data_IF_193953708964
#
_entry.id   IF_193953708964
#
_cell.length_a   1.000
_cell.length_b   1.000
_cell.length_c   1.000
_cell.angle_alpha   90.00
_cell.angle_beta   90.00
_cell.angle_gamma   90.00
#
_symmetry.space_group_name_H-M   'P 1'
#
loop_
_entity.id
_entity.type
_entity.pdbx_description
1 polymer ?
#
# COMPACT_ATOMS: atom_id res chain seq x y z
N UNK A 1 -54.70 60.01 61.59
CA UNK A 1 -54.17 58.41 60.80
C UNK A 1 -53.42 58.45 59.30
N UNK A 2 -52.38 58.29 59.53
CA UNK A 2 -51.64 57.38 58.10
C UNK A 2 -50.40 56.99 58.57
N UNK A 3 -50.54 55.95 59.12
CA UNK A 3 -49.52 55.08 59.01
C UNK A 3 -49.82 53.30 59.43
N UNK A 4 -49.98 52.80 57.99
CA UNK A 4 -50.51 51.46 58.01
C UNK A 4 -50.56 50.62 56.55
N UNK A 5 -49.73 50.78 55.64
CA UNK A 5 -50.55 49.77 54.07
C UNK A 5 -49.08 49.93 53.52
N UNK A 6 -47.83 50.32 53.81
CA UNK A 6 -46.29 49.88 53.07
C UNK A 6 -45.65 48.51 53.58
N UNK A 7 -46.02 47.93 54.78
CA UNK A 7 -45.23 47.07 54.88
C UNK A 7 -45.33 45.46 54.22
N UNK A 8 -46.71 45.60 53.84
CA UNK A 8 -47.23 44.06 52.96
C UNK A 8 -47.06 43.98 51.52
N UNK A 9 -46.25 45.16 50.99
CA UNK A 9 -46.18 44.74 49.44
C UNK A 9 -44.62 44.31 48.94
N UNK A 10 -43.59 44.64 50.13
CA UNK A 10 -42.19 43.96 50.35
C UNK A 10 -42.16 42.31 50.32
N UNK A 11 -42.71 42.07 51.04
CA UNK A 11 -42.63 40.51 51.66
C UNK A 11 -43.12 39.89 50.58
N UNK A 12 -44.02 40.03 49.85
CA UNK A 12 -44.48 39.31 48.59
C UNK A 12 -43.63 39.22 47.59
N UNK A 13 -42.76 40.84 47.31
CA UNK A 13 -41.56 40.74 46.52
C UNK A 13 -40.51 39.88 46.78
N UNK A 14 -40.08 39.75 47.85
CA UNK A 14 -38.77 38.75 48.38
C UNK A 14 -38.94 37.24 48.32
N UNK A 15 -40.14 37.07 48.91
CA UNK A 15 -40.62 35.43 48.38
C UNK A 15 -40.73 34.90 46.71
N UNK A 16 -41.13 35.80 45.84
CA UNK A 16 -41.72 35.64 44.49
C UNK A 16 -39.60 35.32 43.91
N UNK A 17 -38.55 36.61 44.33
CA UNK A 17 -37.82 36.23 44.00
C UNK A 17 -36.63 35.43 44.82
N UNK A 18 -36.86 34.86 45.79
CA UNK A 18 -36.64 33.60 46.31
C UNK A 18 -36.93 32.16 45.88
N UNK A 19 -38.06 32.02 45.66
CA UNK A 19 -38.79 30.87 45.19
C UNK A 19 -38.20 30.74 43.28
N UNK A 20 -38.14 32.19 42.39
CA UNK A 20 -37.34 31.81 41.06
C UNK A 20 -36.33 32.12 41.52
N UNK A 21 -34.98 32.50 42.46
CA UNK A 21 -33.80 31.60 42.11
C UNK A 21 -33.21 30.22 42.77
N UNK A 22 -34.61 29.89 43.48
CA UNK A 22 -34.29 28.66 43.99
C UNK A 22 -34.74 27.53 43.36
N UNK A 23 -35.84 27.72 42.49
CA UNK A 23 -36.06 26.91 40.78
C UNK A 23 -35.17 27.16 39.94
N UNK A 24 -34.12 28.38 39.43
CA UNK A 24 -33.05 28.26 38.78
C UNK A 24 -32.21 27.93 39.65
N UNK A 25 -31.56 27.59 40.50
CA UNK A 25 -30.89 26.79 41.39
C UNK A 25 -30.86 24.84 41.07
N UNK A 26 -32.56 24.72 40.89
CA UNK A 26 -32.66 23.13 41.06
C UNK A 26 -32.71 23.02 39.25
N UNK A 27 -33.07 23.86 38.28
CA UNK A 27 -32.92 23.83 36.96
C UNK A 27 -31.53 23.68 36.89
N UNK A 28 -30.49 24.31 37.27
CA UNK A 28 -29.27 24.27 36.57
C UNK A 28 -28.59 23.23 37.33
N UNK A 29 -29.33 22.18 38.27
CA UNK A 29 -28.37 21.17 39.32
C UNK A 29 -28.90 20.09 38.40
N UNK A 30 -30.50 20.17 37.95
CA UNK A 30 -30.83 19.20 37.36
C UNK A 30 -30.35 18.64 35.81
N UNK A 31 -30.13 20.07 35.36
CA UNK A 31 -29.22 20.30 34.02
C UNK A 31 -27.96 19.64 33.73
N UNK A 32 -27.33 19.45 34.89
CA UNK A 32 -25.76 19.11 34.98
C UNK A 32 -25.59 17.34 35.19
N UNK A 33 -26.74 17.13 35.80
CA UNK A 33 -27.01 15.12 36.08
C UNK A 33 -27.09 14.49 34.81
N UNK A 34 -27.16 15.15 33.56
CA UNK A 34 -26.97 14.36 32.17
C UNK A 34 -26.14 14.55 31.65
N UNK A 35 -24.89 13.63 32.33
CA UNK A 35 -23.67 13.88 31.71
C UNK A 35 -24.17 12.48 30.90
N UNK A 36 -24.81 12.74 29.70
CA UNK A 36 -24.51 11.62 28.68
C UNK A 36 -23.00 10.98 28.64
N UNK A 37 -22.74 10.23 29.31
CA UNK A 37 -21.54 9.07 29.34
C UNK A 37 -21.42 9.26 27.68
N UNK A 38 -20.30 9.58 26.86
CA UNK A 38 -19.62 9.32 25.74
C UNK A 38 -20.16 8.48 25.59
N UNK A 39 -21.13 8.21 24.75
CA UNK A 39 -20.97 6.42 24.13
C UNK A 39 -19.69 6.06 23.78
N UNK A 40 -18.79 5.09 24.46
CA UNK A 40 -17.76 4.62 24.21
C UNK A 40 -17.75 4.19 22.31
N UNK A 41 -16.80 5.19 22.02
CA UNK A 41 -16.97 4.67 20.40
C UNK A 41 -16.44 3.14 20.58
N UNK A 42 -17.44 2.75 18.93
CA UNK A 42 -17.49 1.18 19.74
C UNK A 42 -15.97 1.45 18.93
N UNK A 43 -14.65 0.48 18.76
CA UNK A 43 -13.43 0.41 18.64
C UNK A 43 -13.94 -0.27 17.19
N UNK A 44 -13.10 0.55 16.25
CA UNK A 44 -13.11 0.25 14.59
C UNK A 44 -12.84 -1.23 15.13
N UNK A 45 -14.24 -2.15 14.38
CA UNK A 45 -14.28 -3.55 14.35
C UNK A 45 -13.16 -4.05 13.71
N UNK A 46 -11.84 -4.37 14.30
CA UNK A 46 -10.74 -4.98 13.89
C UNK A 46 -11.30 -6.49 13.00
N UNK A 47 -11.20 -6.88 11.95
CA UNK A 47 -11.15 -7.63 11.09
C UNK A 47 -10.84 -9.05 11.73
N UNK A 48 -11.40 -10.20 11.91
CA UNK A 48 -10.81 -11.31 12.70
C UNK A 48 -10.12 -12.09 11.66
N UNK A 49 -8.93 -12.66 11.33
CA UNK A 49 -8.65 -13.68 10.85
C UNK A 49 -8.45 -14.59 11.00
N UNK A 50 -9.84 -15.74 10.57
CA UNK A 50 -9.69 -17.25 10.49
C UNK A 50 -8.87 -17.88 10.57
N UNK A 51 -7.95 -17.93 9.90
CA UNK A 51 -6.72 -19.15 8.84
C UNK A 51 -7.32 -19.37 7.81
N UNK A 52 -6.13 -19.70 6.70
CA UNK A 52 -6.57 -20.87 5.62
C UNK A 52 -7.39 -22.06 5.82
N UNK A 53 -6.80 -22.41 6.71
CA UNK A 53 -7.51 -24.05 7.04
C UNK A 53 -9.69 -23.32 7.44
N UNK A 54 -9.88 -22.37 7.35
CA UNK A 54 -11.25 -21.31 7.36
C UNK A 54 -12.32 -21.61 6.03
N UNK A 55 -11.38 -21.89 5.00
CA UNK A 55 -11.31 -21.48 3.54
C UNK A 55 -11.15 -22.75 2.94
N UNK A 56 -10.16 -24.00 3.54
CA UNK A 56 -9.55 -25.62 2.96
C UNK A 56 -10.85 -26.59 2.44
N UNK A 57 -11.87 -26.29 2.97
CA UNK A 57 -12.92 -27.11 2.92
C UNK A 57 -12.74 -27.64 1.03
N UNK A 58 -13.21 -29.38 1.25
CA UNK A 58 -13.55 -29.64 0.10
C UNK A 58 -14.54 -29.06 -1.22
N UNK A 59 -15.20 -28.56 -0.48
CA UNK A 59 -16.90 -28.28 -0.67
C UNK A 59 -16.49 -26.73 -0.80
N UNK A 60 -15.56 -25.95 -0.54
CA UNK A 60 -15.22 -24.63 -0.46
C UNK A 60 -14.12 -24.51 -1.03
N UNK A 61 -12.68 -24.32 -0.88
CA UNK A 61 -11.55 -24.08 -1.63
C UNK A 61 -10.42 -24.51 -2.26
N UNK A 62 -10.68 -25.87 -1.51
CA UNK A 62 -9.40 -27.03 -1.12
C UNK A 62 -9.76 -28.69 -1.88
N UNK A 63 -10.40 -28.37 -2.99
CA UNK A 63 -10.30 -29.14 -3.76
C UNK A 63 -9.13 -30.10 -4.54
N UNK A 64 -8.76 -31.02 -4.44
CA UNK A 64 -7.88 -31.72 -5.11
C UNK A 64 -7.77 -30.75 -6.84
N UNK A 65 -8.81 -31.21 -7.24
CA UNK A 65 -9.28 -30.84 -9.14
C UNK A 65 -10.62 -29.78 -9.16
N UNK A 66 -10.17 -28.64 -10.08
CA UNK A 66 -11.02 -27.65 -10.38
C UNK A 66 -12.12 -28.67 -11.31
N UNK A 67 -13.65 -28.46 -10.49
CA UNK A 67 -14.62 -28.40 -11.16
C UNK A 67 -16.03 -27.77 -11.12
N UNK A 68 -15.47 -26.80 -10.35
CA UNK A 68 -16.26 -25.49 -10.07
C UNK A 68 -16.37 -24.98 -11.65
N UNK A 69 -17.77 -24.30 -11.61
CA UNK A 69 -18.05 -23.75 -12.80
C UNK A 69 -18.14 -22.45 -12.37
N UNK A 70 -18.00 -21.76 -11.61
CA UNK A 70 -18.52 -20.36 -11.20
C UNK A 70 -16.75 -20.40 -10.73
N UNK A 71 -16.48 -21.03 -9.37
CA UNK A 71 -15.12 -21.17 -8.39
C UNK A 71 -15.12 -22.23 -8.66
N UNK A 72 -13.30 -22.40 -9.23
CA UNK A 72 -13.00 -23.78 -9.19
C UNK A 72 -12.82 -24.52 -8.37
N UNK A 73 -12.72 -23.79 -6.98
CA UNK A 73 -12.46 -24.61 -5.38
C UNK A 73 -10.91 -25.11 -5.29
N UNK A 74 -9.85 -24.72 -6.22
CA UNK A 74 -8.76 -25.25 -6.03
C UNK A 74 -7.56 -24.18 -5.69
N UNK A 75 -8.26 -23.54 -5.38
CA UNK A 75 -7.40 -22.03 -5.21
C UNK A 75 -6.17 -22.94 -3.91
N UNK A 76 -6.59 -23.10 -3.02
CA UNK A 76 -5.48 -23.28 -2.27
C UNK A 76 -4.36 -25.00 -2.33
N UNK A 77 -5.05 -25.43 -3.74
CA UNK A 77 -3.85 -26.39 -3.97
C UNK A 77 -2.69 -25.60 -4.93
N UNK A 78 -3.33 -24.58 -5.72
CA UNK A 78 -2.50 -23.30 -6.42
C UNK A 78 -2.12 -22.29 -5.49
N UNK A 79 -2.27 -21.71 -4.69
CA UNK A 79 -1.30 -21.47 -3.41
C UNK A 79 -0.23 -21.72 -2.89
N UNK A 80 -0.39 -23.25 -2.78
CA UNK A 80 0.22 -24.56 -1.89
C UNK A 80 1.19 -25.11 -2.96
N UNK A 81 1.25 -24.43 -4.22
CA UNK A 81 2.09 -25.01 -5.20
C UNK A 81 3.58 -24.62 -5.11
N UNK A 82 4.16 -26.03 -4.80
CA UNK A 82 5.81 -25.59 -4.75
C UNK A 82 6.44 -24.73 -5.23
N UNK A 83 6.25 -26.10 -6.53
CA UNK A 83 6.70 -25.50 -8.12
C UNK A 83 6.62 -24.39 -9.11
N UNK A 84 5.56 -23.33 -8.23
CA UNK A 84 5.09 -22.71 -9.01
C UNK A 84 5.18 -21.04 -8.01
N UNK A 85 5.25 -20.06 -8.88
CA UNK A 85 5.32 -18.49 -8.16
C UNK A 85 4.11 -18.44 -7.35
N UNK A 86 2.64 -18.88 -8.11
CA UNK A 86 1.64 -18.85 -7.22
C UNK A 86 1.34 -19.31 -5.59
N UNK A 87 2.17 -20.49 -4.93
CA UNK A 87 2.71 -21.08 -3.70
C UNK A 87 3.94 -19.96 -3.55
N UNK A 88 4.40 -19.03 -3.69
CA UNK A 88 5.13 -18.27 -3.03
C UNK A 88 5.07 -17.56 -1.80
N UNK A 89 3.39 -16.63 -1.74
CA UNK A 89 3.12 -16.32 -0.32
C UNK A 89 3.08 -17.66 0.80
N UNK A 90 2.33 -18.79 0.31
CA UNK A 90 2.46 -20.03 1.49
C UNK A 90 3.99 -20.01 1.99
N UNK A 91 4.97 -20.13 1.22
CA UNK A 91 6.18 -20.60 1.68
C UNK A 91 7.08 -19.18 2.68
N UNK A 92 5.88 -17.65 2.49
CA UNK A 92 7.02 -16.77 3.03
C UNK A 92 7.43 -17.07 4.54
N UNK A 93 6.86 -17.46 5.48
CA UNK A 93 6.89 -17.74 6.65
C UNK A 93 7.66 -18.94 6.76
N UNK A 94 7.89 -20.55 6.22
CA UNK A 94 9.16 -20.96 6.07
C UNK A 94 10.72 -20.46 6.08
N UNK A 95 10.57 -20.08 4.78
CA UNK A 95 11.94 -19.57 4.08
C UNK A 95 12.48 -18.39 5.62
N UNK A 96 12.33 -18.12 6.68
CA UNK A 96 12.35 -17.24 8.25
C UNK A 96 13.31 -18.77 8.91
N UNK A 97 12.99 -19.54 8.57
CA UNK A 97 14.11 -20.90 9.18
C UNK A 97 15.01 -20.95 8.22
N UNK A 98 15.60 -20.72 7.31
CA UNK A 98 16.45 -20.82 6.44
C UNK A 98 17.79 -20.60 7.07
N UNK A 99 19.03 -20.98 6.50
CA UNK A 99 20.15 -20.33 7.29
C UNK A 99 20.42 -19.23 6.86
N UNK A 100 20.39 -19.11 5.74
CA UNK A 100 20.47 -17.30 5.16
C UNK A 100 19.46 -16.54 5.76
N UNK A 101 18.03 -16.72 6.11
CA UNK A 101 17.42 -15.81 6.79
C UNK A 101 17.77 -15.83 8.21
N UNK A 102 18.04 -16.99 8.79
CA UNK A 102 18.97 -16.56 10.41
C UNK A 102 19.89 -15.77 10.51
N UNK A 103 21.08 -15.74 8.96
CA UNK A 103 22.06 -15.08 9.42
C UNK A 103 21.76 -13.16 9.02
N UNK A 104 20.91 -13.22 8.22
CA UNK A 104 20.54 -11.96 8.37
C UNK A 104 19.85 -11.54 9.78
N UNK A 105 19.16 -12.24 10.26
CA UNK A 105 18.83 -11.75 11.84
C UNK A 105 19.80 -12.00 12.54
N UNK A 106 21.10 -12.47 12.82
CA UNK A 106 21.94 -12.67 13.55
C UNK A 106 22.33 -11.06 13.10
N UNK A 107 23.02 -11.34 11.89
CA UNK A 107 23.83 -9.53 11.49
C UNK A 107 22.95 -8.17 11.74
N UNK A 108 21.45 -8.54 12.36
CA UNK A 108 21.34 -7.19 12.52
C UNK A 108 21.02 -7.32 13.88
N UNK A 109 21.44 -7.91 14.61
CA UNK A 109 21.34 -8.50 16.08
C UNK A 109 19.76 -8.40 16.38
N UNK A 110 18.73 -9.05 15.76
CA UNK A 110 17.39 -9.26 16.25
C UNK A 110 17.10 -10.09 16.47
N UNK A 111 17.56 -10.94 16.83
CA UNK A 111 17.26 -13.15 17.63
C UNK A 111 16.81 -13.81 16.46
N UNK A 112 16.06 -14.34 16.37
CA UNK A 112 15.91 -15.57 15.68
C UNK A 112 14.24 -14.56 15.04
N UNK A 113 14.35 -15.01 13.18
CA UNK A 113 13.87 -14.26 12.03
C UNK A 113 12.41 -15.35 11.93
N UNK A 114 12.18 -16.06 12.71
CA UNK A 114 10.82 -16.44 12.56
C UNK A 114 9.78 -16.16 13.94
N UNK A 115 10.56 -15.30 14.53
CA UNK A 115 9.87 -14.07 16.11
C UNK A 115 10.32 -12.82 15.58
N UNK A 116 11.10 -12.38 14.92
CA UNK A 116 11.53 -11.25 14.60
C UNK A 116 10.26 -10.34 14.46
N UNK A 117 9.95 -9.23 14.97
CA UNK A 117 8.71 -8.04 14.05
C UNK A 117 8.89 -8.05 12.79
N UNK A 118 10.18 -7.46 12.36
CA UNK A 118 10.78 -6.77 11.39
C UNK A 118 10.39 -7.98 9.87
N UNK A 119 10.91 -9.07 10.37
CA UNK A 119 10.66 -9.97 9.72
C UNK A 119 9.24 -10.52 9.00
N UNK A 120 8.37 -10.77 10.28
CA UNK A 120 7.08 -11.51 9.99
C UNK A 120 5.97 -10.18 9.91
N UNK A 121 6.39 -9.01 9.88
CA UNK A 121 5.84 -7.88 8.84
C UNK A 121 5.06 -8.12 7.51
N UNK A 122 6.50 -9.24 6.83
CA UNK A 122 6.03 -8.75 5.32
C UNK A 122 5.83 -10.86 5.59
N UNK A 123 6.33 -11.44 6.09
CA UNK A 123 6.58 -13.17 5.91
C UNK A 123 5.69 -13.68 6.86
N UNK A 124 4.41 -13.08 7.30
CA UNK A 124 3.29 -13.57 7.48
C UNK A 124 2.31 -12.76 7.93
N UNK A 125 1.35 -13.52 8.13
CA UNK A 125 -0.14 -12.91 7.75
C UNK A 125 -0.18 -11.90 8.89
N UNK A 126 -0.25 -10.39 8.63
CA UNK A 126 -0.40 -9.44 10.15
C UNK A 126 -2.07 -9.32 10.24
N UNK A 127 -2.31 -10.56 11.56
CA UNK A 127 -3.65 -9.81 12.02
C UNK A 127 -3.15 -9.52 13.21
N UNK A 128 -4.33 -8.59 13.17
CA UNK A 128 -3.96 -8.29 14.81
C UNK A 128 -5.57 -8.81 15.57
N UNK A 129 -6.41 -9.30 15.02
CA UNK A 129 -7.51 -10.20 15.93
C UNK A 129 -7.08 -11.86 15.18
N UNK A 130 -7.12 -12.66 15.50
CA UNK A 130 -6.80 -14.38 15.69
C UNK A 130 -7.84 -15.18 15.60
N UNK A 131 -8.68 -16.14 14.65
CA UNK A 131 -9.35 -16.84 14.95
C UNK A 131 -8.87 -17.78 15.20
N UNK A 132 -9.27 -19.39 16.02
CA UNK A 132 -8.85 -20.68 16.44
C UNK A 132 -8.33 -21.40 15.47
N UNK A 133 -8.25 -20.91 13.97
CA UNK A 133 -7.90 -21.49 13.21
C UNK A 133 -6.60 -21.27 12.48
N UNK A 134 -6.11 -19.96 12.73
CA UNK A 134 -5.15 -19.49 11.78
C UNK A 134 -3.85 -19.55 12.75
N UNK A 135 -2.85 -19.80 11.67
CA UNK A 135 -1.58 -20.50 11.74
C UNK A 135 -0.26 -19.59 11.16
N UNK A 136 0.16 -19.38 12.14
CA UNK A 136 0.93 -18.26 11.30
C UNK A 136 2.84 -18.25 10.46
N UNK A 137 2.64 -20.13 10.70
CA UNK A 137 3.13 -20.88 9.66
C UNK A 137 2.74 -21.01 8.30
N UNK A 138 1.30 -20.65 7.99
CA UNK A 138 0.67 -20.17 6.94
C UNK A 138 1.08 -19.18 6.19
N UNK A 139 2.22 -18.57 6.38
CA UNK A 139 2.85 -17.15 5.46
C UNK A 139 1.96 -16.42 5.38
N UNK A 140 1.75 -15.68 4.13
CA UNK A 140 0.66 -14.97 3.85
C UNK A 140 -0.47 -15.92 2.90
N UNK A 141 -1.15 -15.56 3.97
CA UNK A 141 -2.43 -16.45 3.60
C UNK A 141 -3.79 -15.77 3.01
N UNK A 142 -4.28 -16.30 2.61
CA UNK A 142 -5.86 -15.72 2.16
C UNK A 142 -6.15 -14.58 2.40
N UNK A 143 -6.54 -14.38 3.72
CA UNK A 143 -6.99 -13.19 4.46
C UNK A 143 -6.26 -12.17 4.23
N UNK A 144 -5.13 -12.18 4.57
CA UNK A 144 -3.90 -10.84 3.68
C UNK A 144 -3.85 -10.14 2.81
N UNK A 145 -4.81 -10.43 1.94
CA UNK A 145 -5.00 -10.04 0.58
C UNK A 145 -6.62 -10.01 0.71
N UNK A 146 -7.79 -10.89 0.84
CA UNK A 146 -8.87 -10.77 1.16
C UNK A 146 -9.44 -10.41 2.41
N UNK A 147 -8.50 -9.54 3.45
CA UNK A 147 -8.98 -9.29 4.39
C UNK A 147 -9.95 -10.51 5.48
N UNK A 148 -9.81 -9.93 7.18
CA UNK A 148 -9.80 -10.73 7.93
C UNK A 148 -11.81 -11.25 7.79
N UNK A 149 -12.05 -12.72 7.45
CA UNK A 149 -12.93 -13.08 7.24
C UNK A 149 -14.12 -13.43 7.99
N UNK A 150 -13.93 -12.88 9.00
CA UNK A 150 -15.09 -13.69 10.36
C UNK A 150 -16.43 -12.99 10.35
N UNK A 151 -16.44 -11.69 9.78
CA UNK A 151 -17.43 -10.84 9.21
C UNK A 151 -18.33 -11.20 7.28
N UNK A 152 -17.26 -11.63 7.08
CA UNK A 152 -18.06 -12.13 5.39
C UNK A 152 -17.98 -13.78 5.16
N UNK A 153 -17.77 -14.26 5.69
CA UNK A 153 -16.96 -15.96 5.15
C UNK A 153 -18.73 -16.17 5.21
N UNK A 154 -19.70 -15.93 6.09
CA UNK A 154 -20.48 -16.57 5.66
C UNK A 154 -21.61 -15.85 4.28
N UNK A 155 -21.60 -14.39 4.21
CA UNK A 155 -21.89 -13.49 3.45
C UNK A 155 -21.74 -14.46 1.98
N UNK A 156 -20.64 -14.21 1.91
CA UNK A 156 -19.80 -14.61 0.16
C UNK A 156 -20.24 -15.97 -0.28
N UNK A 157 -20.35 -16.94 0.91
CA UNK A 157 -21.48 -18.16 -0.02
C UNK A 157 -22.57 -18.12 -0.32
N UNK A 158 -23.21 -17.06 -0.36
CA UNK A 158 -24.84 -16.59 -1.13
C UNK A 158 -24.49 -15.79 -2.11
N UNK A 159 -23.23 -15.73 -2.57
CA UNK A 159 -22.78 -15.80 -3.88
C UNK A 159 -23.40 -13.90 -4.42
N UNK A 160 -23.42 -13.17 -3.49
CA UNK A 160 -23.74 -11.84 -3.66
C UNK A 160 -22.12 -10.81 -3.52
N UNK A 161 -21.18 -10.75 -4.45
CA UNK A 161 -20.51 -9.62 -4.36
C UNK A 161 -20.25 -8.60 -3.10
N UNK A 162 -21.18 -7.80 -3.65
CA UNK A 162 -21.38 -7.01 -3.12
C UNK A 162 -21.81 -6.66 -1.61
N UNK A 163 -22.41 -7.95 -1.19
CA UNK A 163 -22.85 -8.18 -0.04
C UNK A 163 -21.34 -8.27 0.98
N UNK A 164 -20.58 -9.40 -0.03
CA UNK A 164 -19.15 -9.70 0.47
C UNK A 164 -18.48 -8.71 0.91
N UNK A 165 -18.26 -7.64 0.11
CA UNK A 165 -17.59 -6.28 0.38
C UNK A 165 -18.43 -5.41 1.44
N UNK A 166 -19.12 -5.24 1.59
CA UNK A 166 -19.83 -4.41 2.82
C UNK A 166 -19.69 -4.91 3.81
N UNK A 167 -19.57 -6.82 3.91
CA UNK A 167 -19.30 -7.16 5.57
C UNK A 167 -17.52 -7.41 5.30
N UNK A 168 -16.76 -6.47 4.53
CA UNK A 168 -15.15 -6.61 5.03
C UNK A 168 -14.64 -7.28 3.34
N UNK A 169 -15.25 -7.81 2.95
CA UNK A 169 -14.57 -8.36 1.94
C UNK A 169 -13.52 -7.34 0.72
N UNK A 170 -12.39 -7.58 0.85
CA UNK A 170 -11.40 -6.42 0.13
C UNK A 170 -11.35 -6.61 -1.27
N UNK A 171 -12.22 -5.52 -2.37
CA UNK A 171 -12.51 -5.71 -3.43
C UNK A 171 -11.42 -5.77 -4.61
N UNK A 172 -10.59 -6.84 -4.66
CA UNK A 172 -8.90 -7.20 -4.93
C UNK A 172 -9.33 -7.14 -6.67
N UNK A 173 -10.71 -6.73 -7.81
CA UNK A 173 -10.96 -6.43 -9.08
C UNK A 173 -10.32 -5.11 -8.99
N UNK A 174 -10.64 -4.24 -8.21
CA UNK A 174 -10.12 -2.98 -8.02
C UNK A 174 -8.62 -2.64 -7.95
N UNK A 175 -8.22 -2.36 -9.50
CA UNK A 175 -6.59 -1.81 -9.29
C UNK A 175 -5.65 -1.35 -8.20
N UNK A 176 -6.45 -0.27 -7.77
CA UNK A 176 -5.84 0.63 -6.73
C UNK A 176 -6.02 -0.29 -5.52
N UNK A 177 -7.05 -1.07 -5.60
CA UNK A 177 -7.14 -1.59 -3.76
C UNK A 177 -6.01 -2.75 -4.18
N UNK A 178 -6.15 -3.73 -5.17
CA UNK A 178 -4.96 -4.69 -5.32
C UNK A 178 -3.56 -3.71 -4.96
N UNK A 179 -3.21 -2.93 -5.97
CA UNK A 179 -1.75 -2.45 -5.39
C UNK A 179 -1.84 -1.84 -3.98
N UNK A 180 -2.75 -1.84 -3.61
CA UNK A 180 -2.55 -0.90 -2.00
C UNK A 180 -1.88 -1.83 -0.84
N UNK A 181 -2.94 -3.07 -1.42
CA UNK A 181 -2.63 -4.25 -0.34
C UNK A 181 -1.02 -5.06 -0.69
N UNK A 182 -0.70 -5.15 -2.06
CA UNK A 182 0.25 -5.78 -2.98
C UNK A 182 1.77 -4.67 -1.94
N UNK A 183 1.71 -3.83 -2.02
CA UNK A 183 2.51 -2.77 -1.69
C UNK A 183 3.13 -2.27 -0.27
N UNK A 184 1.94 -2.60 0.52
CA UNK A 184 2.35 -3.15 1.79
C UNK A 184 3.65 -4.26 2.17
N UNK A 185 3.56 -4.49 1.50
CA UNK A 185 5.03 -5.70 1.65
C UNK A 185 6.15 -5.78 0.23
N UNK A 186 5.64 -5.66 -0.44
CA UNK A 186 6.52 -5.36 -2.13
C UNK A 186 6.97 -3.78 -1.96
N UNK A 187 6.83 -2.87 -1.27
CA UNK A 187 7.62 -1.75 -1.12
C UNK A 187 7.40 -0.91 0.44
N UNK A 188 6.86 -1.51 1.13
CA UNK A 188 6.89 -0.99 2.67
C UNK A 188 5.33 -0.15 2.81
N UNK A 189 5.16 -0.14 4.09
CA UNK A 189 3.91 0.74 5.04
C UNK A 189 4.38 1.48 6.30
N UNK A 190 4.46 2.44 6.03
CA UNK A 190 4.80 3.03 7.51
C UNK A 190 3.90 2.56 8.69
N UNK A 191 2.83 2.33 8.64
CA UNK A 191 1.20 2.06 9.45
C UNK A 191 1.60 0.71 9.90
N UNK A 192 1.88 -0.52 9.24
CA UNK A 192 2.52 -1.74 9.48
C UNK A 192 4.07 -1.76 9.66
N UNK A 193 4.98 -1.04 10.10
CA UNK A 193 6.31 -1.08 10.35
C UNK A 193 6.99 -2.05 8.59
N UNK A 194 6.53 -2.25 8.47
CA UNK A 194 6.87 -2.65 7.15
C UNK A 194 7.58 -2.28 6.24
N UNK A 195 9.23 -2.20 5.94
CA UNK A 195 10.05 -1.65 5.18
C UNK A 195 11.06 -2.07 5.26
N UNK A 196 11.86 -2.36 3.99
CA UNK A 196 13.03 -3.29 3.55
C UNK A 196 14.14 -1.96 3.48
N UNK A 197 15.12 -1.44 4.51
CA UNK A 197 15.83 -0.38 4.51
C UNK A 197 17.31 -0.70 4.17
N UNK A 198 18.12 -0.48 3.54
CA UNK A 198 19.14 -0.22 3.26
C UNK A 198 19.93 -1.11 3.96
N UNK A 199 19.84 -1.23 5.39
CA UNK A 199 20.86 -1.81 6.53
C UNK A 199 19.96 -3.48 6.76
N UNK A 200 18.82 -3.64 6.08
CA UNK A 200 18.37 -4.85 6.07
C UNK A 200 19.18 -5.62 4.99
N UNK A 201 19.04 -4.72 3.40
CA UNK A 201 19.69 -5.04 2.06
C UNK A 201 21.34 -5.56 2.69
N UNK A 202 21.42 -4.46 3.31
CA UNK A 202 23.40 -4.48 3.83
C UNK A 202 23.28 -6.20 4.69
N UNK A 203 22.52 -6.55 5.24
CA UNK A 203 22.63 -8.02 6.32
C UNK A 203 22.13 -9.07 5.12
N UNK A 204 21.63 -8.78 4.33
CA UNK A 204 21.79 -9.82 2.98
C UNK A 204 20.42 -10.40 2.59
N UNK A 205 19.16 -9.49 2.88
CA UNK A 205 17.93 -9.60 2.32
C UNK A 205 18.37 -9.10 0.85
N UNK A 206 17.62 -10.05 -0.27
CA UNK A 206 17.25 -9.50 -1.56
C UNK A 206 16.45 -8.09 -1.48
N UNK A 207 17.05 -7.16 -2.65
CA UNK A 207 16.05 -5.80 -3.22
C UNK A 207 14.59 -7.02 -3.64
N UNK A 208 13.43 -6.43 -3.29
CA UNK A 208 12.38 -6.45 -3.81
C UNK A 208 11.69 -5.87 -4.76
N UNK A 209 12.23 -6.76 -6.13
CA UNK A 209 11.33 -5.82 -7.67
C UNK A 209 10.06 -6.08 -7.53
N UNK A 210 9.32 -5.43 -7.75
CA UNK A 210 7.92 -5.69 -7.96
C UNK A 210 7.00 -4.66 -8.90
N UNK A 211 6.00 -5.30 -9.84
CA UNK A 211 5.24 -4.79 -10.83
C UNK A 211 3.65 -5.50 -10.87
N UNK A 212 2.70 -4.79 -10.43
CA UNK A 212 1.40 -5.11 -10.46
C UNK A 212 0.82 -6.01 -11.26
N UNK A 213 0.85 -5.90 -12.28
CA UNK A 213 0.31 -6.99 -13.79
C UNK A 213 0.90 -8.40 -13.68
N UNK A 214 2.18 -7.93 -13.70
CA UNK A 214 3.33 -9.57 -13.33
C UNK A 214 2.79 -10.33 -12.23
N UNK A 215 3.15 -9.77 -11.27
CA UNK A 215 3.32 -10.21 -10.29
C UNK A 215 1.59 -10.63 -9.84
N UNK A 216 0.72 -9.72 -10.24
CA UNK A 216 -0.82 -10.71 -10.27
C UNK A 216 -0.99 -11.59 -11.09
N UNK A 217 -0.80 -11.91 -12.12
CA UNK A 217 -0.29 -12.56 -13.06
C UNK A 217 0.37 -13.90 -12.77
N UNK A 218 2.09 -14.08 -12.34
CA UNK A 218 2.30 -15.33 -11.67
C UNK A 218 1.87 -15.65 -10.44
N UNK A 219 0.55 -15.16 -9.81
CA UNK A 219 0.15 -15.38 -8.27
C UNK A 219 -1.22 -15.76 -8.69
N UNK A 220 -1.80 -15.48 -10.10
CA UNK A 220 -3.02 -16.21 -10.60
C UNK A 220 -3.77 -17.67 -9.46
N UNK A 221 -4.09 -17.20 -8.62
CA UNK A 221 -5.06 -18.45 -8.25
C UNK A 221 -6.28 -18.97 -8.51
N UNK A 222 -6.95 -17.75 -9.03
CA UNK A 222 -8.30 -18.46 -9.74
C UNK A 222 -7.94 -17.60 -11.07
N UNK A 223 -9.03 -18.35 -11.94
CA UNK A 223 -9.42 -18.46 -12.89
C UNK A 223 -10.43 -16.81 -13.65
N UNK A 224 -9.45 -16.18 -14.70
CA UNK A 224 -10.56 -14.50 -14.96
C UNK A 224 -10.92 -15.55 -16.58
N UNK A 225 -11.73 -16.21 -16.12
CA UNK A 225 -12.71 -16.67 -17.63
C UNK A 225 -14.18 -15.79 -17.90
N UNK A 226 -14.63 -16.08 -18.95
CA UNK A 226 -15.86 -15.81 -19.26
C UNK A 226 -16.56 -15.36 -18.37
N UNK A 227 -16.69 -16.08 -17.36
CA UNK A 227 -17.93 -16.35 -16.16
C UNK A 227 -17.35 -15.01 -15.18
N UNK A 228 -16.09 -14.95 -15.12
CA UNK A 228 -15.74 -14.29 -14.14
C UNK A 228 -15.71 -12.66 -14.65
N UNK A 229 -15.06 -12.26 -15.88
CA UNK A 229 -15.47 -11.32 -17.16
C UNK A 229 -17.19 -10.87 -16.41
N UNK A 230 -18.18 -11.61 -16.81
CA UNK A 230 -19.76 -11.08 -16.46
C UNK A 230 -19.71 -10.66 -15.24
N UNK A 231 -19.07 -11.36 -14.21
CA UNK A 231 -19.76 -10.97 -12.80
C UNK A 231 -19.40 -9.99 -12.01
N UNK A 232 -17.81 -9.72 -12.67
CA UNK A 232 -16.52 -8.93 -11.89
C UNK A 232 -16.49 -7.62 -13.10
N UNK A 233 -16.53 -7.79 -14.23
CA UNK A 233 -15.66 -7.25 -15.67
C UNK A 233 -14.32 -7.63 -15.99
N UNK A 234 -14.07 -7.18 -17.11
CA UNK A 234 -12.81 -7.13 -17.43
C UNK A 234 -11.70 -6.03 -16.99
N UNK A 235 -10.85 -6.41 -16.59
CA UNK A 235 -9.46 -5.59 -15.94
C UNK A 235 -8.53 -5.55 -17.13
N UNK A 236 -8.34 -4.51 -17.75
CA UNK A 236 -7.22 -4.91 -18.72
C UNK A 236 -5.96 -5.15 -18.09
N UNK A 237 -4.92 -5.76 -18.81
CA UNK A 237 -3.37 -5.64 -17.86
C UNK A 237 -2.65 -4.63 -18.16
N UNK A 238 -2.86 -3.73 -19.21
CA UNK A 238 -2.45 -2.37 -19.23
C UNK A 238 -2.85 -1.02 -18.26
N UNK A 239 -4.30 -1.63 -17.67
CA UNK A 239 -4.49 -0.62 -16.89
C UNK A 239 -4.48 -1.23 -15.52
N UNK A 240 -4.44 -2.62 -15.02
CA UNK A 240 -3.42 -3.09 -13.71
C UNK A 240 -1.84 -2.74 -13.89
N UNK A 241 -1.13 -2.50 -14.68
CA UNK A 241 0.10 -1.98 -14.96
C UNK A 241 0.34 -0.19 -14.66
N UNK A 242 -0.35 0.66 -15.56
CA UNK A 242 -0.68 2.17 -15.31
C UNK A 242 -0.97 2.17 -14.02
N UNK A 243 -2.33 1.50 -13.01
CA UNK A 243 -2.30 2.21 -12.20
C UNK A 243 -1.33 1.26 -10.51
N UNK A 244 -0.87 0.59 -10.70
CA UNK A 244 0.14 -0.26 -10.10
C UNK A 244 0.99 1.23 -10.49
N UNK A 245 1.99 1.24 -11.41
CA UNK A 245 3.49 2.22 -11.52
C UNK A 245 3.15 3.63 -10.95
N UNK A 246 1.41 4.18 -10.72
CA UNK A 246 1.30 5.25 -10.41
C UNK A 246 1.14 5.23 -8.47
N UNK A 247 0.48 3.83 -7.93
CA UNK A 247 0.36 3.65 -6.68
C UNK A 247 1.59 3.54 -6.20
N UNK A 248 2.93 2.75 -6.91
CA UNK A 248 4.28 2.71 -6.33
C UNK A 248 4.80 3.78 -6.42
N UNK A 249 4.91 4.91 -7.17
CA UNK A 249 4.89 5.78 -7.17
C UNK A 249 4.82 6.61 -5.76
N UNK A 250 3.35 7.13 -5.71
CA UNK A 250 2.49 7.48 -4.47
C UNK A 250 3.36 6.86 -3.23
N UNK A 251 3.70 5.16 -3.37
CA UNK A 251 4.01 5.11 -2.17
C UNK A 251 5.12 5.15 -1.85
N UNK A 252 5.91 4.96 -2.56
CA UNK A 252 8.02 5.06 -2.43
C UNK A 252 7.95 6.77 -2.16
N UNK A 253 7.45 7.88 -2.62
CA UNK A 253 7.09 9.36 -2.17
C UNK A 253 6.82 9.11 -0.90
N UNK A 254 5.84 8.40 -0.15
CA UNK A 254 4.96 8.53 0.97
C UNK A 254 6.24 7.90 2.16
N UNK A 255 6.77 6.77 2.04
CA UNK A 255 7.69 6.35 2.68
C UNK A 255 9.09 7.15 2.45
N UNK A 256 9.65 7.49 1.73
CA UNK A 256 10.39 9.11 1.55
C UNK A 256 10.26 9.92 2.11
N UNK A 257 8.94 10.43 2.30
CA UNK A 257 8.67 11.70 2.89
C UNK A 257 8.41 11.15 4.51
N UNK A 258 8.17 10.01 5.02
CA UNK A 258 7.71 9.84 6.62
C UNK A 258 9.02 9.76 7.24
N UNK A 259 8.65 10.68 7.84
CA UNK A 259 9.94 11.24 9.02
C UNK A 259 11.12 9.88 9.48
N UNK A 260 10.31 8.83 10.07
CA UNK A 260 11.50 8.00 10.55
C UNK A 260 11.70 6.92 9.39
N UNK A 261 11.11 6.29 8.42
CA UNK A 261 11.32 5.81 7.41
C UNK A 261 12.34 6.29 6.73
N UNK A 262 12.11 7.48 6.22
CA UNK A 262 12.87 8.66 4.92
C UNK A 262 14.41 8.95 5.86
N UNK A 263 14.59 8.33 7.07
CA UNK A 263 15.55 9.08 7.67
C UNK A 263 16.71 8.17 8.25
N UNK A 264 16.64 6.89 8.18
CA UNK A 264 17.21 5.64 9.20
C UNK A 264 18.66 6.02 8.60
N UNK A 265 20.00 6.09 9.21
CA UNK A 265 20.68 5.84 9.56
C UNK A 265 21.49 7.67 8.35
N UNK A 266 20.46 8.29 7.77
CA UNK A 266 20.91 9.43 6.43
C UNK A 266 19.87 9.87 5.94
N UNK A 267 19.84 11.13 5.52
CA UNK A 267 18.63 11.10 4.69
C UNK A 267 19.04 11.68 3.28
N UNK A 268 18.86 11.24 2.63
CA UNK A 268 17.54 10.18 2.02
C UNK A 268 17.60 8.85 2.92
N UNK A 269 17.25 7.79 2.99
CA UNK A 269 17.71 6.54 3.30
C UNK A 269 18.10 5.83 1.73
N UNK A 270 18.79 5.47 2.02
CA UNK A 270 19.75 4.42 0.81
C UNK A 270 19.00 3.94 0.14
N UNK A 271 17.95 2.97 0.72
CA UNK A 271 16.79 2.25 -0.27
C UNK A 271 15.99 3.34 -1.51
N UNK A 272 15.69 4.68 -1.66
CA UNK A 272 15.46 5.70 -2.27
C UNK A 272 16.43 5.84 -3.50
N UNK A 273 17.93 5.03 -3.31
CA UNK A 273 18.83 5.74 -4.83
C UNK A 273 18.68 4.50 -5.28
N UNK A 274 19.47 4.52 -6.78
CA UNK A 274 19.52 3.25 -7.40
C UNK A 274 20.71 2.84 -7.09
N UNK A 275 20.23 1.21 -6.48
CA UNK A 275 21.39 1.02 -6.09
C UNK A 275 23.12 0.19 -6.72
N UNK A 276 22.77 0.33 -8.25
CA UNK A 276 23.76 0.69 -9.04
C UNK A 276 25.05 1.64 -9.30
N UNK A 277 24.34 2.79 -8.78
CA UNK A 277 24.78 4.01 -8.43
C UNK A 277 26.35 3.92 -7.67
N UNK A 278 26.05 3.11 -6.29
CA UNK A 278 27.20 3.07 -5.62
C UNK A 278 27.35 1.66 -5.49
N UNK A 279 26.64 0.21 -5.63
CA UNK A 279 27.17 -0.83 -5.81
C UNK A 279 27.46 -1.60 -7.40
N UNK A 280 28.72 -0.63 -8.27
CA UNK A 280 29.31 -0.96 -9.46
C UNK A 280 30.16 -1.04 -8.92
N UNK A 281 31.41 -2.07 -10.06
CA UNK A 281 32.54 -1.80 -10.80
C UNK A 281 33.42 -0.49 -10.13
N UNK A 282 34.36 -0.26 -9.58
CA UNK A 282 34.97 0.90 -9.84
C UNK A 282 36.10 -0.01 -10.81
N UNK A 283 36.05 0.53 -11.68
CA UNK A 283 37.53 0.39 -12.90
C UNK A 283 38.63 1.47 -12.54
N UNK A 284 39.86 1.05 -12.21
CA UNK A 284 40.78 1.86 -12.43
C UNK A 284 41.60 2.57 -14.01
N UNK A 285 40.48 1.79 -14.82
CA UNK A 285 40.83 2.11 -16.54
C UNK A 285 40.63 3.49 -16.82
N UNK A 286 41.43 4.00 -17.72
CA UNK A 286 41.82 5.60 -18.55
C UNK A 286 40.44 5.36 -19.61
N UNK A 287 39.68 4.11 -19.53
CA UNK A 287 38.55 4.32 -20.52
C UNK A 287 36.73 4.29 -19.32
N UNK A 288 37.07 4.37 -19.05
CA UNK A 288 36.17 4.77 -17.58
C UNK A 288 35.34 6.03 -18.34
N UNK A 289 34.15 6.03 -18.97
CA UNK A 289 33.51 7.07 -19.22
C UNK A 289 32.83 6.97 -17.60
N UNK A 290 32.51 8.45 -17.31
CA UNK A 290 31.65 8.95 -16.43
C UNK A 290 30.39 8.94 -16.70
N UNK A 291 29.07 7.70 -16.06
CA UNK A 291 27.56 8.02 -16.51
C UNK A 291 27.07 9.12 -15.93
N UNK A 292 27.47 10.28 -16.41
CA UNK A 292 26.58 11.49 -15.59
C UNK A 292 26.44 11.99 -17.48
N UNK A 293 25.28 11.47 -17.92
CA UNK A 293 24.66 11.43 -19.07
C UNK A 293 23.74 12.70 -18.19
N UNK A 294 23.66 13.82 -19.01
CA UNK A 294 23.08 15.06 -18.80
C UNK A 294 21.33 14.59 -19.54
N UNK A 295 20.55 14.44 -18.52
CA UNK A 295 18.78 13.93 -18.56
C UNK A 295 17.96 15.23 -18.01
N UNK A 296 17.84 16.26 -19.03
CA UNK A 296 16.51 17.41 -18.62
C UNK A 296 15.31 16.68 -17.56
N UNK A 297 15.46 15.97 -18.06
CA UNK A 297 13.98 14.95 -16.95
C UNK A 297 14.39 14.16 -15.19
N UNK A 298 15.85 14.97 -15.44
CA UNK A 298 16.03 14.16 -14.30
C UNK A 298 17.23 14.87 -14.01
N UNK A 299 17.23 16.26 -13.10
CA UNK A 299 17.98 17.29 -13.00
C UNK A 299 19.18 16.44 -11.51
N UNK A 300 20.25 15.81 -11.58
CA UNK A 300 20.75 15.06 -11.25
C UNK A 300 22.14 15.69 -10.87
N UNK A 301 22.89 17.00 -10.05
CA UNK A 301 23.83 17.31 -9.86
C UNK A 301 25.32 15.99 -9.84
N UNK A 302 26.32 16.58 -10.37
CA UNK A 302 27.44 15.51 -10.01
C UNK A 302 27.77 15.17 -8.90
N UNK A 303 27.95 13.70 -9.02
CA UNK A 303 28.12 13.20 -7.90
C UNK A 303 27.46 13.05 -6.66
N UNK A 304 25.72 13.21 -6.68
CA UNK A 304 24.78 12.57 -6.32
C UNK A 304 24.65 11.28 -6.78
N UNK A 305 23.91 10.04 -6.63
CA UNK A 305 23.17 8.66 -6.64
C UNK A 305 21.50 9.21 -7.05
N UNK A 306 21.68 8.92 -8.06
CA UNK A 306 19.89 9.35 -8.93
C UNK A 306 19.06 8.71 -7.75
N UNK A 307 17.86 9.22 -7.40
CA UNK A 307 16.82 8.84 -6.70
C UNK A 307 16.20 7.44 -7.89
N UNK A 308 15.67 6.05 -7.11
CA UNK A 308 14.96 5.38 -7.91
C UNK A 308 13.54 5.87 -8.35
N UNK A 309 13.78 6.13 -10.02
CA UNK A 309 12.71 6.58 -10.49
C UNK A 309 11.78 5.90 -11.47
N UNK A 310 12.04 4.09 -11.09
CA UNK A 310 11.72 3.23 -12.05
C UNK A 310 10.05 3.38 -12.72
N UNK A 311 9.43 3.22 -11.75
CA UNK A 311 7.98 3.67 -12.12
C UNK A 311 7.62 5.16 -12.13
N UNK A 312 8.48 6.26 -11.97
CA UNK A 312 8.06 7.39 -12.72
C UNK A 312 8.29 7.08 -14.10
N UNK A 313 9.02 6.90 -14.64
CA UNK A 313 10.04 6.64 -15.99
C UNK A 313 8.46 5.86 -16.63
N UNK A 314 7.81 4.66 -16.17
CA UNK A 314 6.75 4.17 -16.81
C UNK A 314 5.69 4.87 -16.77
N UNK A 315 5.43 5.19 -15.58
CA UNK A 315 4.31 6.48 -15.50
C UNK A 315 4.14 7.06 -16.29
N UNK A 316 5.25 7.72 -16.45
CA UNK A 316 5.35 9.17 -17.62
C UNK A 316 5.03 8.25 -18.87
N UNK A 317 5.66 7.14 -19.70
CA UNK A 317 4.94 6.97 -20.35
C UNK A 317 3.54 6.66 -20.66
N UNK A 318 2.97 6.09 -19.80
CA UNK A 318 1.21 5.77 -19.92
C UNK A 318 0.78 7.14 -19.47
N UNK A 319 1.31 7.85 -18.92
CA UNK A 319 0.45 9.26 -18.76
C UNK A 319 0.45 10.80 -20.45
N UNK A 320 1.52 10.36 -20.65
CA UNK A 320 2.16 11.11 -21.91
C UNK A 320 0.68 10.50 -23.34
N UNK A 321 0.76 8.90 -23.30
CA UNK A 321 -0.11 8.64 -24.45
C UNK A 321 -1.86 8.08 -23.80
N UNK A 322 -1.87 8.03 -22.58
CA UNK A 322 -3.12 8.51 -22.04
C UNK A 322 -4.03 9.61 -21.61
N UNK A 323 -3.06 10.36 -20.67
CA UNK A 323 -3.43 11.50 -19.92
C UNK A 323 -2.41 12.57 -20.30
N UNK A 324 -2.26 13.36 -21.45
CA UNK A 324 -1.54 14.18 -21.52
C UNK A 324 -1.15 15.34 -20.70
N UNK A 325 -2.36 16.00 -20.72
CA UNK A 325 -2.51 17.11 -19.66
C UNK A 325 -1.96 16.71 -18.17
N UNK A 326 -2.25 15.86 -17.80
CA UNK A 326 -1.62 15.35 -16.31
C UNK A 326 -0.46 14.94 -16.38
N UNK A 327 0.64 14.76 -17.76
CA UNK A 327 1.64 13.75 -18.03
C UNK A 327 2.56 15.13 -17.93
N UNK A 328 2.28 16.37 -18.30
CA UNK A 328 3.21 17.86 -18.15
C UNK A 328 2.94 18.12 -16.75
N UNK A 329 2.12 18.09 -15.53
CA UNK A 329 1.66 18.35 -14.65
C UNK A 329 3.14 17.11 -13.65
N UNK A 330 2.78 15.91 -13.86
CA UNK A 330 3.67 15.00 -13.95
C UNK A 330 4.70 14.96 -13.75
N UNK A 331 5.28 15.22 -14.88
CA UNK A 331 6.81 15.52 -14.86
C UNK A 331 7.43 16.73 -14.70
N UNK A 332 7.04 18.12 -14.68
CA UNK A 332 7.24 19.19 -13.78
C UNK A 332 7.50 18.96 -12.47
N UNK A 333 6.46 18.35 -11.79
CA UNK A 333 6.80 17.85 -10.31
C UNK A 333 7.57 16.62 -10.23
N UNK A 334 8.19 15.69 -11.37
CA UNK A 334 9.25 15.12 -11.03
C UNK A 334 10.91 15.86 -11.28
N UNK A 335 10.92 16.42 -12.56
CA UNK A 335 12.08 17.12 -12.60
C UNK A 335 12.03 18.15 -11.10
N UNK A 336 11.23 19.01 -10.36
CA UNK A 336 11.13 19.82 -9.50
C UNK A 336 11.38 18.76 -8.08
N UNK A 337 11.25 17.67 -7.98
CA UNK A 337 11.70 16.47 -6.86
C UNK A 337 12.91 16.41 -6.79
N UNK A 338 13.58 15.78 -8.65
CA UNK A 338 14.83 15.70 -8.65
C UNK A 338 15.88 16.93 -8.15
N UNK A 339 15.31 17.79 -8.64
CA UNK A 339 16.26 19.19 -7.96
C UNK A 339 16.13 19.60 -6.74
N UNK A 340 14.76 19.31 -6.15
CA UNK A 340 15.07 19.44 -4.22
C UNK A 340 15.60 18.62 -4.01
N UNK A 341 16.18 17.33 -4.04
CA UNK A 341 16.53 16.30 -3.50
C UNK A 341 18.51 16.96 -3.04
N UNK A 342 18.93 17.59 -4.41
CA UNK A 342 20.23 18.01 -3.92
C UNK A 342 20.09 19.93 -2.99
N UNK A 343 19.01 19.97 -2.70
CA UNK A 343 18.90 21.52 -1.88
C UNK A 343 18.79 21.00 -0.43
N UNK A 344 17.97 20.50 -0.05
CA UNK A 344 17.24 20.09 1.38
C UNK A 344 16.15 19.71 1.28
N UNK A 345 16.29 18.99 2.92
CA UNK A 345 15.12 17.82 3.24
C UNK A 345 14.17 18.39 3.29
N UNK A 346 13.64 19.99 3.75
CA UNK A 346 12.29 20.18 3.72
C UNK A 346 11.76 20.80 2.14
N UNK A 347 12.53 20.92 1.05
CA UNK A 347 12.75 21.13 -0.25
C UNK A 347 11.93 19.68 -0.83
N UNK A 348 12.88 19.15 -0.81
CA UNK A 348 12.78 17.47 -0.91
C UNK A 348 11.38 16.70 -0.71
N UNK A 349 10.89 17.08 0.64
CA UNK A 349 9.68 16.63 0.99
C UNK A 349 8.11 16.91 0.89
N UNK A 350 8.53 18.63 0.50
CA UNK A 350 7.78 19.25 0.23
C UNK A 350 7.54 18.90 -1.73
N UNK A 351 8.58 18.38 -2.46
CA UNK A 351 8.30 18.53 -3.83
C UNK A 351 8.11 16.87 -3.91
N UNK A 352 8.04 15.80 -2.85
CA UNK A 352 7.42 14.35 -2.91
C UNK A 352 6.33 14.85 -2.85
N UNK A 353 5.58 15.86 -1.82
CA UNK A 353 4.65 15.39 -1.13
C UNK A 353 3.61 16.00 -2.42
N UNK A 354 4.19 16.81 -3.49
CA UNK A 354 3.23 17.27 -4.63
C UNK A 354 3.48 16.08 -5.82
N UNK A 355 4.44 15.76 -6.03
CA UNK A 355 4.59 14.79 -7.04
C UNK A 355 3.68 13.80 -6.61
N UNK A 356 3.53 13.20 -5.52
CA UNK A 356 2.67 12.00 -4.54
C UNK A 356 1.18 12.85 -4.95
N UNK A 357 0.66 13.54 -5.25
CA UNK A 357 -0.18 14.26 -5.56
C UNK A 357 -0.71 14.20 -6.94
N UNK A 358 0.06 14.07 -7.60
CA UNK A 358 0.03 13.95 -9.37
C UNK A 358 -0.05 12.85 -9.68
N UNK A 359 0.46 11.89 -8.54
CA UNK A 359 0.69 10.48 -8.67
C UNK A 359 -0.75 9.75 -9.03
N UNK A 360 -1.51 10.16 -7.95
CA UNK A 360 -2.59 10.02 -6.81
C UNK A 360 -3.78 9.93 -8.14
N UNK A 361 -3.55 11.55 -8.44
CA UNK A 361 -4.39 11.63 -10.02
C UNK A 361 -4.37 10.73 -11.08
N UNK A 362 -3.22 10.49 -11.66
CA UNK A 362 -3.03 9.72 -12.51
C UNK A 362 -3.70 8.49 -12.01
N UNK A 363 -3.32 7.71 -11.02
CA UNK A 363 -3.92 6.71 -10.25
C UNK A 363 -5.42 6.60 -10.49
N UNK A 364 -6.20 7.65 -10.17
CA UNK A 364 -7.67 7.71 -9.87
C UNK A 364 -7.99 7.89 -11.50
N UNK A 365 -6.89 8.06 -12.58
CA UNK A 365 -7.41 8.34 -13.80
C UNK A 365 -7.37 6.95 -14.46
N UNK A 366 -6.47 6.69 -14.13
CA UNK A 366 -6.20 5.17 -15.18
C UNK A 366 -7.53 3.94 -14.58
N UNK A 367 -7.72 4.19 -13.30
CA UNK A 367 -8.59 3.11 -12.51
C UNK A 367 -9.53 2.91 -13.15
N UNK A 368 -10.24 4.14 -13.91
CA UNK A 368 -11.48 4.47 -14.78
C UNK A 368 -11.01 4.09 -16.10
N UNK A 369 -9.61 4.44 -16.44
CA UNK A 369 -9.45 4.28 -17.91
C UNK A 369 -9.97 3.08 -18.94
N UNK A 370 -9.69 3.19 -20.24
CA UNK A 370 -9.95 2.60 -21.24
C UNK A 370 -8.81 2.47 -22.27
N UNK A 371 -8.24 1.58 -22.32
CA UNK A 371 -6.89 1.66 -23.19
C UNK A 371 -7.14 1.08 -24.72
N UNK A 372 -7.46 1.93 -25.83
CA UNK A 372 -7.31 0.87 -26.56
C UNK A 372 -6.02 0.12 -27.09
N UNK A 373 -5.99 -0.57 -28.22
CA UNK A 373 -5.04 -1.29 -28.74
C UNK A 373 -3.98 -0.08 -29.21
N UNK A 374 -4.02 0.74 -30.36
CA UNK A 374 -3.42 1.66 -30.75
C UNK A 374 -2.51 2.89 -29.58
N UNK A 375 -2.83 3.09 -28.04
CA UNK A 375 -2.44 3.30 -26.93
C UNK A 375 -1.70 2.59 -25.98
N UNK A 376 -1.92 1.36 -25.86
CA UNK A 376 -1.02 0.35 -25.66
C UNK A 376 0.28 0.04 -26.15
N UNK A 377 -0.04 -0.03 -27.70
CA UNK A 377 1.22 0.12 -29.12
C UNK A 377 2.13 1.11 -28.44
N UNK A 378 1.48 2.51 -28.49
CA UNK A 378 2.09 3.82 -28.46
C UNK A 378 2.95 3.50 -26.90
N UNK A 379 2.31 3.13 -25.95
CA UNK A 379 2.96 2.86 -24.50
C UNK A 379 4.11 1.99 -24.70
N UNK A 380 3.93 1.08 -25.48
CA UNK A 380 5.41 -0.30 -25.82
C UNK A 380 6.36 0.85 -26.14
N UNK A 381 6.31 1.19 -27.10
CA UNK A 381 6.49 1.85 -28.39
C UNK A 381 7.61 3.31 -27.42
N UNK A 382 6.90 3.89 -26.65
CA UNK A 382 7.80 5.04 -25.56
C UNK A 382 8.49 4.09 -24.93
N UNK A 383 7.95 3.14 -24.44
CA UNK A 383 8.73 2.63 -23.31
C UNK A 383 10.03 1.57 -23.80
N UNK A 384 9.73 1.60 -24.97
CA UNK A 384 11.37 0.91 -25.61
C UNK A 384 12.45 1.37 -26.65
N UNK A 385 11.67 2.42 -26.83
CA UNK A 385 12.56 3.82 -27.46
C UNK A 385 13.19 4.47 -26.14
N UNK A 386 12.85 4.54 -25.26
CA UNK A 386 13.37 5.64 -23.59
C UNK A 386 14.21 4.60 -23.51
N UNK A 387 14.19 3.12 -23.45
CA UNK A 387 15.08 1.70 -22.98
C UNK A 387 16.55 1.78 -23.48
N UNK A 388 16.53 2.77 -24.78
CA UNK A 388 17.73 2.79 -25.40
C UNK A 388 18.17 3.85 -25.80
N UNK A 389 17.74 5.02 -24.66
CA UNK A 389 18.04 6.17 -24.87
C UNK A 389 18.45 6.79 -23.69
N UNK A 390 19.58 7.97 -22.93
CA UNK A 390 19.75 8.38 -21.50
C UNK A 390 18.84 7.73 -20.24
N UNK A 391 17.47 7.87 -20.99
CA UNK A 391 16.53 8.46 -19.66
C UNK A 391 16.95 7.31 -18.74
N UNK A 392 16.64 5.84 -19.66
CA UNK A 392 16.93 4.59 -18.82
C UNK A 392 18.67 4.45 -17.94
N UNK A 393 18.98 5.17 -17.62
CA UNK A 393 20.35 5.36 -17.11
C UNK A 393 21.07 4.46 -15.70
N UNK A 394 19.66 3.58 -15.43
CA UNK A 394 19.64 2.46 -14.11
C UNK A 394 19.46 1.41 -14.66
N UNK A 395 19.46 0.38 -13.67
CA UNK A 395 19.20 -1.29 -14.21
C UNK A 395 17.68 -1.22 -13.36
N UNK A 396 17.43 -0.57 -12.31
CA UNK A 396 16.16 -0.76 -12.12
C UNK A 396 15.22 -0.19 -12.72
N UNK A 397 14.96 1.05 -13.75
CA UNK A 397 14.45 1.35 -14.59
C UNK A 397 14.41 0.19 -15.83
N UNK A 398 15.46 0.13 -16.29
CA UNK A 398 15.28 -0.98 -17.41
C UNK A 398 15.08 -2.53 -16.66
N UNK A 399 14.71 -2.64 -15.95
CA UNK A 399 14.08 -4.14 -15.03
C UNK A 399 12.73 -3.77 -15.27
N UNK A 400 12.02 -2.49 -14.45
CA UNK A 400 10.89 -2.18 -14.76
C UNK A 400 10.51 -2.16 -16.16
N UNK A 401 11.29 -1.85 -17.23
CA UNK A 401 10.79 -1.79 -18.61
C UNK A 401 10.54 -3.46 -19.19
N UNK A 402 11.27 -4.32 -18.58
CA UNK A 402 11.49 -5.50 -18.74
C UNK A 402 10.41 -6.19 -18.58
N UNK A 403 9.63 -6.20 -17.19
CA UNK A 403 8.64 -6.20 -16.87
C UNK A 403 7.47 -6.00 -17.40
N UNK A 404 7.04 -4.46 -18.14
CA UNK A 404 6.21 -3.69 -18.54
C UNK A 404 6.21 -4.52 -20.09
N UNK A 405 6.64 -4.79 -20.75
CA UNK A 405 6.87 -5.17 -22.48
C UNK A 405 6.44 -6.84 -22.60
#
# INVERSE_FOLDING_TARGET
MRYFSIQAKGWIQWGAFGLCALMAVIAITIGFSIQETPARAALPNVPTHLGVASCSGSTCHGRSEADGKIVRQDEIMRWQEASSPTGAHSRAFAILSEPRSQQIARRLGIGNAETAPMCLGCHAENAASRGPRYQQSDGIGCEACHGGSANWIEVHKLGNHANSVRAGLVPLESPKVRASVCLDCHYGSADGGQFVNHRIMGAGHPRISFELDLFSTLMQHHNEDADYAQRKGLTSNVRVWAVGQAMAVERSLSLYSNPSLGTEGAFPEFTFFDCHSCHRRIYDSQSFTPTTLDNPGRPIPVGMPPYNDENMIMLSAAARVAAPALAQKFEADSRAFHAAIAKDRASAVAAANRLRGSAANLASTFQSASFSRAQIFAIIDTISSEAISPRFTDYEGSAQAVMAV
#
